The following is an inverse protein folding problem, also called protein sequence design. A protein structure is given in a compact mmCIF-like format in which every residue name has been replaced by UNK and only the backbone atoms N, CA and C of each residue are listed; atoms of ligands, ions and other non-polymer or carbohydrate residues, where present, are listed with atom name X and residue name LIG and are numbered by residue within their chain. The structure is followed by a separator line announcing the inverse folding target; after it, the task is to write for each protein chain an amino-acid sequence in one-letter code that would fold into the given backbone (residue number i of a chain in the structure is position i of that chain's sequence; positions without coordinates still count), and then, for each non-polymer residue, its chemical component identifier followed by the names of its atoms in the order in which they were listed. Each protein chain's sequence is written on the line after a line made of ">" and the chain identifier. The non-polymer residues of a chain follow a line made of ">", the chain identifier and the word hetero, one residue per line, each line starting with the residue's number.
data_IF_857067258492
#
_entry.id   IF_857067258492
#
_cell.length_a   1.000
_cell.length_b   1.000
_cell.length_c   1.000
_cell.angle_alpha   90.00
_cell.angle_beta   90.00
_cell.angle_gamma   90.00
#
_symmetry.space_group_name_H-M   'P 1'
#
loop_
_entity.id
_entity.type
_entity.pdbx_description
1 polymer ?
#
# COMPACT_ATOMS: atom_id res chain seq x y z
N UNK A 1 -21.63 -4.79 13.03
CA UNK A 1 -21.06 -5.68 12.58
C UNK A 1 -22.82 -6.73 13.27
N UNK A 2 -23.74 -7.63 12.50
CA UNK A 2 -24.41 -7.99 12.58
C UNK A 2 -24.10 -9.38 13.72
N UNK A 3 -24.68 -9.50 14.63
CA UNK A 3 -24.51 -10.82 15.28
C UNK A 3 -24.84 -12.46 14.80
N UNK A 4 -24.09 -12.75 15.05
CA UNK A 4 -23.41 -14.16 14.15
C UNK A 4 -25.00 -14.95 14.36
N UNK A 5 -26.03 -15.28 15.22
CA UNK A 5 -27.00 -15.55 15.20
C UNK A 5 -27.80 -15.21 14.43
N UNK A 6 -27.74 -13.75 14.56
CA UNK A 6 -29.02 -13.24 13.36
C UNK A 6 -28.82 -13.54 12.04
N UNK A 7 -27.45 -13.54 11.77
CA UNK A 7 -27.53 -13.99 10.20
C UNK A 7 -27.26 -15.34 9.69
N UNK A 8 -27.42 -16.40 11.05
CA UNK A 8 -27.60 -17.83 11.06
C UNK A 8 -29.37 -17.55 10.71
N UNK A 9 -29.85 -16.96 11.42
CA UNK A 9 -31.56 -16.77 11.47
C UNK A 9 -32.42 -16.31 10.01
N UNK A 10 -31.81 -15.08 9.18
CA UNK A 10 -31.24 -14.53 8.06
C UNK A 10 -31.63 -15.66 6.91
N UNK A 11 -30.37 -16.60 6.81
CA UNK A 11 -29.96 -17.76 6.23
C UNK A 11 -30.61 -18.70 5.97
N UNK A 12 -31.29 -19.10 7.30
CA UNK A 12 -32.49 -20.44 7.83
C UNK A 12 -33.78 -19.50 6.74
N UNK A 13 -34.15 -18.58 7.33
CA UNK A 13 -35.28 -17.75 6.42
C UNK A 13 -35.40 -18.07 4.62
N UNK A 14 -34.18 -17.31 4.37
CA UNK A 14 -33.63 -17.30 2.78
C UNK A 14 -34.05 -18.66 2.36
N UNK A 15 -33.06 -19.81 2.99
CA UNK A 15 -33.10 -21.51 2.32
C UNK A 15 -34.50 -22.03 2.40
N UNK A 16 -35.65 -21.38 3.39
CA UNK A 16 -36.74 -22.15 3.42
C UNK A 16 -37.44 -21.20 2.04
N UNK A 17 -37.16 -20.35 1.30
CA UNK A 17 -38.13 -19.96 0.49
C UNK A 17 -37.35 -20.48 -0.93
N UNK A 18 -36.05 -20.52 -0.82
CA UNK A 18 -35.70 -21.54 -2.12
C UNK A 18 -35.67 -22.70 -2.15
N UNK A 19 -35.77 -23.35 -1.21
CA UNK A 19 -35.64 -25.00 -1.17
C UNK A 19 -37.38 -25.71 -0.67
N UNK A 20 -37.74 -26.49 -1.54
CA UNK A 20 -39.08 -27.06 -1.53
C UNK A 20 -38.38 -27.87 -0.50
N UNK A 21 -38.73 -28.28 0.63
CA UNK A 21 -39.01 -29.33 2.01
C UNK A 21 -37.48 -28.81 2.54
N UNK A 22 -37.01 -27.67 2.58
CA UNK A 22 -36.07 -27.60 3.35
C UNK A 22 -35.34 -28.54 5.04
N UNK A 23 -37.20 -28.16 5.29
CA UNK A 23 -37.26 -28.79 6.75
C UNK A 23 -37.24 -30.13 6.80
N UNK A 24 -37.27 -31.11 6.12
CA UNK A 24 -36.40 -32.19 5.78
C UNK A 24 -35.06 -32.57 5.52
N UNK A 25 -34.18 -31.53 5.14
CA UNK A 25 -33.51 -31.66 5.08
C UNK A 25 -32.01 -31.44 6.42
N UNK A 26 -30.87 -32.61 6.20
CA UNK A 26 -29.74 -32.54 7.49
C UNK A 26 -29.30 -30.78 7.36
N UNK A 27 -29.58 -30.46 6.69
CA UNK A 27 -28.98 -28.62 6.65
C UNK A 27 -29.57 -27.91 7.41
N UNK A 28 -31.03 -28.35 7.77
CA UNK A 28 -32.00 -27.45 8.45
C UNK A 28 -31.11 -27.94 9.66
N UNK A 29 -31.33 -29.19 10.37
CA UNK A 29 -30.81 -29.38 11.49
C UNK A 29 -29.54 -29.08 11.96
N UNK A 30 -28.69 -28.81 10.80
CA UNK A 30 -27.27 -28.63 11.39
C UNK A 30 -27.07 -26.62 11.22
N UNK A 31 -28.30 -26.47 10.78
CA UNK A 31 -28.38 -24.56 10.82
C UNK A 31 -29.22 -24.59 12.66
N UNK A 32 -30.41 -25.43 12.63
CA UNK A 32 -30.75 -25.53 13.80
C UNK A 32 -29.77 -25.44 14.89
N UNK A 33 -28.98 -26.53 14.73
CA UNK A 33 -28.08 -27.22 16.16
C UNK A 33 -27.30 -25.42 16.22
N UNK A 34 -26.63 -24.79 15.17
CA UNK A 34 -26.00 -23.88 14.70
C UNK A 34 -26.28 -23.13 15.72
N UNK A 35 -28.08 -22.42 15.92
CA UNK A 35 -28.26 -21.21 16.06
C UNK A 35 -28.39 -21.09 17.63
N UNK A 36 -28.85 -22.72 17.86
CA UNK A 36 -28.93 -23.40 19.43
C UNK A 36 -27.28 -22.46 20.15
N UNK A 37 -26.42 -23.56 19.32
CA UNK A 37 -25.56 -23.35 20.13
C UNK A 37 -24.92 -21.55 19.66
N UNK A 38 -25.14 -20.79 18.95
CA UNK A 38 -25.04 -19.16 19.07
C UNK A 38 -25.77 -18.81 20.15
N UNK A 39 -26.89 -19.23 20.34
CA UNK A 39 -27.70 -18.77 21.29
C UNK A 39 -27.12 -18.90 22.68
N UNK A 40 -26.61 -19.82 23.07
CA UNK A 40 -26.02 -20.49 24.49
C UNK A 40 -23.94 -20.05 24.72
N UNK A 41 -24.04 -19.74 23.45
CA UNK A 41 -22.19 -18.56 23.25
C UNK A 41 -22.73 -16.99 23.81
N UNK A 42 -23.32 -17.08 24.52
CA UNK A 42 -23.77 -15.21 24.55
C UNK A 42 -23.00 -14.82 25.28
N UNK A 43 -22.27 -13.44 24.97
CA UNK A 43 -21.15 -12.73 25.29
C UNK A 43 -20.16 -12.05 26.38
N UNK A 44 -19.59 -13.80 27.06
CA UNK A 44 -18.78 -13.44 27.80
C UNK A 44 -17.94 -14.65 27.98
N UNK A 45 -17.37 -14.34 27.15
CA UNK A 45 -16.28 -16.07 27.06
C UNK A 45 -14.85 -15.56 26.86
N UNK A 46 -14.70 -14.27 26.91
CA UNK A 46 -13.33 -13.58 26.60
C UNK A 46 -12.52 -13.77 27.85
N UNK A 47 -11.34 -14.81 27.81
CA UNK A 47 -10.07 -15.09 28.77
C UNK A 47 -10.22 -14.63 29.87
N UNK A 48 -11.01 -15.20 31.19
CA UNK A 48 -10.56 -15.49 32.33
C UNK A 48 -9.73 -15.88 33.09
N UNK A 49 -8.83 -16.25 33.80
CA UNK A 49 -8.12 -17.33 34.54
C UNK A 49 -9.14 -17.98 35.64
N UNK A 50 -9.09 -19.12 35.07
CA UNK A 50 -10.12 -20.18 36.32
C UNK A 50 -9.98 -19.63 37.57
N UNK A 51 -10.55 -18.95 38.60
CA UNK A 51 -10.02 -18.28 39.99
C UNK A 51 -10.43 -19.76 40.83
N UNK A 52 -9.88 -20.65 41.61
CA UNK A 52 -9.98 -21.84 42.42
C UNK A 52 -10.24 -20.98 43.72
N UNK A 53 -11.70 -20.32 44.15
CA UNK A 53 -11.91 -21.07 45.60
C UNK A 53 -13.69 -20.51 45.36
N UNK A 54 -14.42 -21.69 45.48
CA UNK A 54 -15.72 -21.58 46.17
C UNK A 54 -16.32 -22.61 46.91
N UNK A 55 -16.40 -23.32 47.93
CA UNK A 55 -16.41 -24.77 48.43
C UNK A 55 -18.44 -24.64 48.49
N UNK A 56 -18.93 -24.99 47.29
CA UNK A 56 -20.36 -26.00 47.18
C UNK A 56 -20.56 -27.10 46.44
N UNK A 57 -20.74 -28.21 46.79
CA UNK A 57 -20.74 -29.63 46.92
C UNK A 57 -19.83 -29.96 46.07
N UNK A 58 -19.70 -31.66 45.90
CA UNK A 58 -18.42 -32.12 44.88
C UNK A 58 -19.67 -32.77 43.65
N UNK A 59 -19.81 -31.55 42.66
CA UNK A 59 -20.17 -32.10 41.28
C UNK A 59 -18.65 -32.63 41.01
N UNK A 60 -19.08 -34.28 40.26
CA UNK A 60 -17.77 -34.86 39.73
C UNK A 60 -17.20 -33.79 38.57
N UNK A 61 -16.68 -33.37 38.68
CA UNK A 61 -15.85 -32.59 37.25
C UNK A 61 -15.50 -33.41 36.60
N UNK A 62 -16.32 -33.32 35.25
CA UNK A 62 -16.06 -34.35 34.20
C UNK A 62 -14.66 -33.94 33.29
N UNK A 63 -13.85 -34.59 33.88
CA UNK A 63 -12.21 -34.72 33.36
C UNK A 63 -12.21 -34.31 32.09
N UNK A 64 -11.86 -32.97 31.62
CA UNK A 64 -11.32 -32.93 29.89
C UNK A 64 -11.08 -33.69 29.22
N UNK A 65 -11.04 -34.94 28.07
CA UNK A 65 -10.57 -35.02 27.14
C UNK A 65 -9.28 -35.03 27.03
N UNK A 66 -8.43 -33.79 27.40
CA UNK A 66 -7.18 -33.33 27.19
C UNK A 66 -6.41 -33.23 28.76
N UNK A 67 -7.22 -33.68 29.71
CA UNK A 67 -6.72 -33.44 31.44
C UNK A 67 -6.53 -35.04 31.15
N UNK A 68 -7.88 -36.27 30.52
CA UNK A 68 -7.41 -37.22 30.56
C UNK A 68 -6.15 -38.08 29.69
N UNK A 69 -6.20 -37.43 28.33
CA UNK A 69 -4.72 -37.55 27.58
C UNK A 69 -3.65 -37.18 28.71
N UNK A 70 -3.62 -35.87 28.65
CA UNK A 70 -2.57 -35.80 30.02
C UNK A 70 -2.10 -36.77 30.97
N UNK A 71 -2.87 -37.20 31.81
CA UNK A 71 -2.68 -38.19 32.44
C UNK A 71 -2.26 -39.37 32.06
N UNK A 72 -2.71 -39.92 31.36
CA UNK A 72 -2.18 -41.46 30.41
C UNK A 72 -0.88 -40.82 30.06
N UNK A 73 -0.36 -39.80 29.30
CA UNK A 73 0.99 -39.72 29.00
C UNK A 73 1.97 -39.27 29.86
N UNK A 74 1.86 -39.13 31.05
CA UNK A 74 2.17 -39.12 32.37
C UNK A 74 2.39 -40.53 33.05
N UNK A 75 1.40 -40.93 33.18
CA UNK A 75 1.49 -42.55 33.17
C UNK A 75 2.32 -43.47 32.42
N UNK A 76 2.34 -43.03 31.20
CA UNK A 76 2.60 -43.99 29.97
C UNK A 76 4.25 -43.58 29.98
N UNK A 77 5.10 -42.62 30.32
CA UNK A 77 6.07 -42.14 31.16
C UNK A 77 7.14 -42.73 32.23
N UNK A 78 6.19 -42.70 33.03
CA UNK A 78 6.44 -43.64 34.02
C UNK A 78 6.35 -44.97 34.07
N UNK A 79 5.74 -45.39 33.76
CA UNK A 79 5.55 -47.01 33.12
C UNK A 79 6.43 -47.19 31.95
N UNK A 80 7.07 -45.96 31.34
CA UNK A 80 8.58 -46.78 30.64
C UNK A 80 9.60 -46.67 31.27
N UNK A 81 9.86 -45.88 32.03
CA UNK A 81 11.17 -45.89 33.00
C UNK A 81 10.91 -47.00 34.44
N UNK A 82 9.81 -47.55 35.27
CA UNK A 82 9.69 -48.49 35.91
C UNK A 82 9.57 -49.63 35.76
N UNK A 83 8.71 -50.17 34.06
CA UNK A 83 8.47 -51.35 33.68
C UNK A 83 8.64 -51.42 32.27
N UNK A 84 9.47 -51.44 31.75
CA UNK A 84 10.09 -51.22 30.09
C UNK A 84 9.45 -52.45 29.31
N UNK A 85 8.87 -53.59 29.91
CA UNK A 85 8.48 -54.96 29.30
C UNK A 85 7.21 -54.61 28.88
N UNK A 86 6.01 -53.97 29.94
CA UNK A 86 5.41 -54.03 29.88
C UNK A 86 4.60 -52.36 28.97
N UNK A 87 5.62 -51.31 29.13
CA UNK A 87 5.12 -50.11 27.69
C UNK A 87 5.52 -50.39 26.95
N UNK A 88 6.59 -51.77 26.31
CA UNK A 88 6.70 -52.11 24.77
C UNK A 88 5.37 -53.12 24.53
N UNK A 89 4.99 -54.09 25.41
CA UNK A 89 4.11 -54.55 24.93
C UNK A 89 2.50 -53.99 24.65
N UNK A 90 2.20 -52.49 25.89
CA UNK A 90 1.08 -51.88 25.87
C UNK A 90 1.29 -50.96 24.65
N UNK A 91 2.73 -50.74 24.07
CA UNK A 91 2.60 -49.86 23.15
C UNK A 91 2.34 -50.29 21.81
N UNK A 92 2.83 -51.79 21.40
CA UNK A 92 2.66 -52.61 20.30
C UNK A 92 1.12 -52.85 20.14
N UNK A 93 0.26 -52.79 21.30
CA UNK A 93 -0.99 -53.44 21.34
C UNK A 93 -1.94 -51.59 20.80
N UNK A 94 -1.15 -51.16 21.35
CA UNK A 94 -1.91 -49.61 21.29
C UNK A 94 -1.99 -48.81 19.91
N UNK A 95 -0.50 -49.33 18.73
CA UNK A 95 -0.21 -49.69 17.66
C UNK A 95 -1.15 -50.33 16.91
N UNK A 96 -1.29 -51.41 17.37
CA UNK A 96 -2.28 -52.57 16.33
C UNK A 96 -3.88 -51.76 16.18
N UNK A 97 -4.33 -51.25 17.61
CA UNK A 97 -5.69 -50.87 17.74
C UNK A 97 -5.59 -49.36 16.86
N UNK A 98 -4.74 -48.51 16.64
CA UNK A 98 -4.98 -47.31 15.84
C UNK A 98 -4.62 -47.94 14.70
N UNK A 99 -4.51 -48.97 13.74
CA UNK A 99 -3.82 -49.31 12.70
C UNK A 99 -2.87 -48.98 12.19
N UNK A 100 -1.74 -48.03 13.36
CA UNK A 100 -0.35 -47.50 12.76
C UNK A 100 0.58 -48.37 13.01
N UNK A 101 1.93 -48.43 11.65
CA UNK A 101 2.98 -48.90 12.43
C UNK A 101 3.82 -48.06 13.12
N UNK A 102 3.72 -46.74 13.20
CA UNK A 102 4.62 -45.56 13.71
C UNK A 102 3.53 -44.63 14.95
N UNK A 103 4.16 -44.92 15.92
CA UNK A 103 3.63 -43.30 16.67
C UNK A 103 4.46 -42.31 16.11
N UNK A 104 4.18 -41.20 15.63
CA UNK A 104 5.10 -39.78 16.01
C UNK A 104 5.47 -39.70 17.26
N UNK A 105 6.74 -39.47 17.41
CA UNK A 105 7.19 -38.66 18.50
C UNK A 105 5.95 -36.83 18.57
N UNK A 106 5.69 -37.07 19.52
CA UNK A 106 5.25 -35.82 19.91
C UNK A 106 6.14 -34.33 19.89
N UNK A 107 7.46 -34.98 20.28
CA UNK A 107 8.03 -33.75 20.32
C UNK A 107 8.73 -33.08 19.13
N UNK A 108 9.16 -34.84 18.37
CA UNK A 108 9.46 -34.22 16.90
C UNK A 108 8.56 -33.48 15.85
N UNK A 109 7.06 -33.45 16.32
CA UNK A 109 6.04 -33.04 15.24
C UNK A 109 6.06 -31.65 15.81
N UNK A 110 6.05 -31.41 17.36
CA UNK A 110 5.99 -30.25 17.78
C UNK A 110 6.92 -29.73 17.01
N UNK A 111 8.39 -29.80 16.87
CA UNK A 111 9.26 -29.50 16.57
C UNK A 111 9.16 -28.59 14.94
N UNK A 112 8.58 -29.55 14.27
CA UNK A 112 8.32 -29.12 12.83
C UNK A 112 6.93 -28.71 12.14
N UNK A 113 6.01 -28.51 13.38
CA UNK A 113 5.12 -27.15 13.36
C UNK A 113 5.53 -26.23 13.43
N UNK A 114 6.17 -25.63 14.86
CA UNK A 114 6.83 -24.66 14.85
C UNK A 114 7.56 -24.02 13.82
N UNK A 115 8.82 -25.19 13.21
CA UNK A 115 9.30 -24.88 11.95
C UNK A 115 8.43 -23.89 10.55
N UNK A 116 7.67 -24.77 10.30
CA UNK A 116 6.42 -24.58 9.67
C UNK A 116 5.69 -23.21 10.01
N UNK A 117 5.21 -22.87 11.01
CA UNK A 117 5.01 -22.06 11.42
C UNK A 117 5.53 -20.21 11.57
N UNK A 118 6.74 -20.68 11.61
CA UNK A 118 7.93 -19.30 11.60
C UNK A 118 7.99 -19.26 10.11
N UNK A 119 8.09 -20.37 9.12
CA UNK A 119 8.44 -20.38 7.39
C UNK A 119 7.03 -19.24 7.14
N UNK A 120 5.55 -19.98 7.57
CA UNK A 120 4.28 -19.17 7.08
C UNK A 120 4.05 -17.34 7.72
N UNK A 121 5.06 -17.14 8.96
CA UNK A 121 4.96 -16.05 9.48
C UNK A 121 5.56 -15.13 8.59
N UNK A 122 6.99 -15.74 8.36
CA UNK A 122 8.50 -15.17 7.14
C UNK A 122 7.54 -15.05 6.53
N UNK A 123 7.10 -15.46 5.59
CA UNK A 123 5.97 -15.45 4.12
C UNK A 123 4.76 -14.45 4.62
N UNK A 124 4.12 -14.43 6.00
CA UNK A 124 3.35 -12.93 5.96
C UNK A 124 4.06 -11.84 5.95
N UNK A 125 4.82 -11.76 6.62
CA UNK A 125 5.62 -10.73 6.86
C UNK A 125 6.51 -10.16 5.60
N UNK A 126 6.76 -10.44 4.74
CA UNK A 126 7.49 -10.62 3.56
C UNK A 126 6.02 -10.10 2.32
N UNK A 127 5.16 -10.41 2.39
CA UNK A 127 3.91 -10.15 1.86
C UNK A 127 3.34 -8.95 2.28
N UNK A 128 2.51 -8.53 3.61
CA UNK A 128 2.65 -7.35 4.09
C UNK A 128 3.60 -6.09 3.79
N UNK A 129 4.66 -6.50 4.01
CA UNK A 129 6.36 -5.38 3.44
C UNK A 129 6.20 -5.22 2.20
N UNK A 130 6.00 -5.82 0.89
CA UNK A 130 5.38 -5.98 -0.26
C UNK A 130 4.22 -5.44 -0.58
N UNK A 131 3.41 -5.46 -0.18
CA UNK A 131 1.93 -4.72 0.13
C UNK A 131 1.74 -3.36 0.67
N UNK A 132 2.71 -2.68 1.13
CA UNK A 132 3.19 -1.37 2.10
C UNK A 132 4.18 -0.49 0.75
N UNK A 133 4.93 -1.22 0.51
CA UNK A 133 6.09 -1.07 -0.40
C UNK A 133 4.91 -0.72 -2.25
N UNK A 134 4.28 -1.08 -2.67
CA UNK A 134 2.94 -1.12 -3.53
C UNK A 134 2.19 -0.19 -3.16
N UNK A 135 2.05 -0.13 -1.92
CA UNK A 135 0.89 1.24 -1.97
C UNK A 135 1.66 2.12 -1.74
N UNK A 136 3.01 2.50 -1.19
CA UNK A 136 3.85 3.48 -0.89
C UNK A 136 3.76 4.15 -2.83
N UNK A 137 4.30 3.21 -3.76
CA UNK A 137 4.15 3.63 -5.07
C UNK A 137 3.30 3.78 -5.65
N UNK A 138 2.40 3.18 -5.34
CA UNK A 138 0.87 3.54 -5.80
C UNK A 138 0.75 5.18 -5.78
N UNK A 139 0.80 5.46 -4.20
CA UNK A 139 0.41 6.88 -3.91
C UNK A 139 1.11 7.48 -4.44
N UNK A 140 2.79 7.73 -4.68
CA UNK A 140 3.33 8.57 -5.45
C UNK A 140 2.87 8.83 -6.59
N UNK A 141 2.51 7.54 -7.61
CA UNK A 141 1.81 7.68 -8.92
C UNK A 141 1.01 8.56 -9.34
N UNK A 142 -0.43 8.29 -8.41
CA UNK A 142 -1.56 9.07 -7.87
C UNK A 142 -1.25 10.38 -7.87
N UNK A 143 -0.19 10.75 -6.65
CA UNK A 143 0.11 12.05 -6.66
C UNK A 143 0.75 12.99 -7.85
N UNK A 144 1.37 12.14 -8.81
CA UNK A 144 2.13 12.58 -9.97
C UNK A 144 1.31 13.02 -10.91
N UNK A 145 0.27 11.83 -11.20
CA UNK A 145 -1.05 12.13 -12.01
C UNK A 145 -1.81 13.22 -11.56
N UNK A 146 -2.19 14.04 -10.00
CA UNK A 146 -2.82 14.76 -9.74
C UNK A 146 -2.04 15.93 -10.26
N UNK A 147 -0.42 15.94 -10.00
CA UNK A 147 0.41 17.52 -10.36
C UNK A 147 0.02 17.70 -11.73
N UNK A 148 -0.03 16.63 -13.02
CA UNK A 148 0.19 16.32 -14.55
C UNK A 148 -1.15 16.84 -14.88
N UNK A 149 -2.28 16.98 -13.57
CA UNK A 149 -3.94 17.02 -14.10
C UNK A 149 -4.98 17.77 -13.25
N UNK A 150 -4.40 19.07 -13.29
CA UNK A 150 -4.83 19.35 -11.46
C UNK A 150 -6.15 19.77 -11.89
N UNK A 151 -6.68 20.47 -13.33
CA UNK A 151 -8.05 20.76 -13.55
C UNK A 151 -9.10 19.78 -13.11
N UNK A 152 -8.78 18.54 -12.69
CA UNK A 152 -9.71 17.46 -12.12
C UNK A 152 -9.69 17.41 -11.11
N UNK A 153 -10.97 17.42 -10.54
CA UNK A 153 -11.41 17.93 -8.89
C UNK A 153 -11.14 16.18 -8.31
N UNK A 154 -10.54 16.01 -7.31
CA UNK A 154 -10.54 14.55 -6.60
C UNK A 154 -11.63 14.46 -5.34
N UNK A 155 -12.36 13.93 -6.44
CA UNK A 155 -13.76 13.48 -5.67
C UNK A 155 -14.26 12.19 -6.07
N UNK A 156 -14.55 11.10 -4.97
CA UNK A 156 -14.69 9.70 -4.94
C UNK A 156 -13.58 8.71 -5.38
N UNK A 157 -13.47 7.90 -5.94
CA UNK A 157 -12.83 6.56 -6.19
C UNK A 157 -11.87 7.10 -6.41
N UNK A 158 -10.47 6.75 -5.47
CA UNK A 158 -9.20 7.37 -6.22
C UNK A 158 -8.67 6.70 -7.52
N UNK A 159 -9.23 5.42 -7.65
CA UNK A 159 -8.54 4.71 -9.05
C UNK A 159 -9.39 5.45 -10.15
N UNK A 160 -10.55 5.53 -9.99
CA UNK A 160 -11.72 6.12 -11.07
C UNK A 160 -11.49 7.56 -11.39
N UNK A 161 -10.71 8.39 -10.17
CA UNK A 161 -10.43 9.75 -10.83
C UNK A 161 -8.79 9.41 -11.42
N UNK A 162 -7.73 8.98 -10.89
CA UNK A 162 -6.18 8.44 -11.41
C UNK A 162 -6.53 8.11 -13.01
N UNK A 163 -8.20 7.38 -13.44
CA UNK A 163 -8.15 6.85 -14.82
C UNK A 163 -8.44 7.74 -15.67
N UNK A 164 -9.19 8.62 -14.85
CA UNK A 164 -10.01 10.27 -15.90
C UNK A 164 -8.67 11.00 -16.02
N UNK A 165 -8.14 11.55 -15.02
CA UNK A 165 -6.71 12.19 -15.17
C UNK A 165 -5.81 11.37 -16.35
N UNK A 166 -5.60 10.02 -16.69
CA UNK A 166 -5.21 9.55 -17.65
C UNK A 166 -5.49 9.90 -18.90
N UNK A 167 -7.18 9.90 -19.36
CA UNK A 167 -7.68 10.06 -20.32
C UNK A 167 -7.32 11.36 -20.60
N UNK A 168 -7.57 12.28 -19.45
CA UNK A 168 -8.09 14.13 -19.93
C UNK A 168 -6.29 13.96 -20.68
N UNK A 169 -5.24 13.82 -19.71
CA UNK A 169 -3.78 13.68 -20.02
C UNK A 169 -3.68 13.60 -21.55
N UNK A 170 -4.19 11.92 -22.04
CA UNK A 170 -4.29 11.66 -23.63
C UNK A 170 -4.99 12.74 -24.43
N UNK A 171 -6.42 12.65 -24.02
CA UNK A 171 -6.72 13.72 -24.83
C UNK A 171 -6.39 15.06 -25.15
N UNK A 172 -6.09 15.59 -24.03
CA UNK A 172 -4.26 16.60 -24.17
C UNK A 172 -3.90 16.63 -25.12
N UNK A 173 -3.34 15.74 -24.87
CA UNK A 173 -2.21 15.20 -26.15
C UNK A 173 -2.43 15.37 -27.37
N UNK A 174 -3.81 14.75 -27.46
CA UNK A 174 -4.46 14.56 -29.35
C UNK A 174 -4.67 15.67 -29.27
N UNK A 175 -5.30 16.89 -28.81
CA UNK A 175 -5.83 18.18 -28.92
C UNK A 175 -4.56 19.01 -29.18
N UNK A 176 -3.34 18.51 -28.52
CA UNK A 176 -1.86 19.67 -29.18
C UNK A 176 -1.04 18.97 -30.22
N UNK A 177 -1.51 17.90 -30.49
CA UNK A 177 -0.99 16.94 -31.98
C UNK A 177 -1.59 17.94 -32.92
N UNK A 178 -3.04 18.15 -32.86
CA UNK A 178 -4.26 18.32 -33.92
C UNK A 178 -3.71 20.01 -33.82
N UNK A 179 -3.54 20.96 -33.07
CA UNK A 179 -3.03 22.03 -33.21
C UNK A 179 -1.54 22.39 -33.51
N UNK A 180 -1.28 21.72 -33.98
CA UNK A 180 -0.12 21.57 -34.31
C UNK A 180 1.40 22.46 -33.14
N UNK A 181 2.20 22.06 -32.75
CA UNK A 181 3.02 22.19 -31.79
C UNK A 181 2.97 23.70 -31.31
N UNK A 182 2.14 23.92 -29.91
CA UNK A 182 2.06 25.12 -29.39
C UNK A 182 4.02 24.88 -29.66
N UNK A 183 4.46 26.42 -30.30
CA UNK A 183 6.33 26.09 -30.02
C UNK A 183 6.49 25.58 -28.36
N UNK A 184 7.25 24.18 -28.13
CA UNK A 184 8.07 24.46 -27.04
C UNK A 184 8.91 25.49 -27.06
N UNK A 185 9.26 25.63 -25.62
CA UNK A 185 10.13 26.97 -25.69
C UNK A 185 11.63 26.04 -25.81
N UNK A 186 11.64 26.26 -26.95
CA UNK A 186 13.39 25.77 -27.63
C UNK A 186 14.16 26.06 -26.65
N UNK A 187 14.79 25.11 -26.60
CA UNK A 187 16.48 25.16 -25.53
C UNK A 187 16.70 26.43 -26.54
N UNK A 188 17.25 27.41 -25.82
CA UNK A 188 17.44 28.72 -26.81
C UNK A 188 19.11 28.48 -26.91
N UNK A 189 19.02 28.87 -28.87
CA UNK A 189 20.08 28.09 -29.78
C UNK A 189 21.12 29.18 -29.48
N UNK A 190 22.08 29.20 -29.86
CA UNK A 190 23.00 30.19 -29.86
C UNK A 190 22.85 31.44 -30.57
N UNK A 191 22.36 31.42 -31.35
CA UNK A 191 21.53 32.70 -32.06
C UNK A 191 20.24 33.75 -31.20
N UNK A 192 19.31 32.71 -30.41
CA UNK A 192 18.32 32.83 -29.20
C UNK A 192 19.50 34.17 -28.05
N UNK A 193 20.39 34.14 -28.05
CA UNK A 193 21.25 35.07 -27.20
C UNK A 193 21.24 36.16 -27.44
N UNK A 194 21.73 36.51 -29.02
CA UNK A 194 22.15 37.70 -29.36
C UNK A 194 20.91 38.29 -30.13
N UNK A 195 20.53 39.51 -29.44
CA UNK A 195 19.80 40.36 -30.24
C UNK A 195 19.75 40.71 -31.35
N UNK A 196 18.63 40.58 -32.14
CA UNK A 196 18.62 41.08 -33.69
C UNK A 196 18.72 42.71 -33.50
N UNK A 197 19.20 43.63 -34.37
CA UNK A 197 19.08 44.73 -34.61
C UNK A 197 17.39 45.61 -34.31
N UNK A 198 16.43 45.40 -34.70
CA UNK A 198 15.08 45.31 -34.43
C UNK A 198 14.99 45.28 -33.42
N UNK A 199 14.85 44.55 -32.34
CA UNK A 199 14.69 44.39 -31.04
C UNK A 199 15.63 45.06 -30.11
N UNK A 200 16.78 45.36 -30.21
CA UNK A 200 17.76 46.18 -29.55
C UNK A 200 17.23 47.53 -29.91
N UNK A 201 17.03 48.16 -31.13
CA UNK A 201 15.97 49.36 -31.18
C UNK A 201 14.88 49.48 -30.79
N UNK A 202 14.17 48.62 -30.37
CA UNK A 202 12.50 48.38 -29.62
C UNK A 202 12.96 48.64 -28.35
N UNK A 203 13.73 48.17 -27.89
CA UNK A 203 14.41 48.01 -26.34
C UNK A 203 15.39 49.44 -25.75
N UNK A 204 15.93 49.87 -27.15
CA UNK A 204 15.88 51.11 -26.72
C UNK A 204 15.01 52.60 -26.67
N UNK A 205 14.05 52.20 -27.70
CA UNK A 205 12.70 52.87 -27.48
C UNK A 205 11.39 52.46 -26.18
N UNK A 206 12.04 51.36 -25.52
CA UNK A 206 11.40 51.28 -24.12
C UNK A 206 10.30 50.41 -24.87
N UNK A 207 9.98 50.13 -26.17
CA UNK A 207 8.95 48.89 -26.70
C UNK A 207 8.92 47.47 -26.23
N UNK A 208 10.02 46.95 -26.05
CA UNK A 208 9.98 45.69 -26.29
C UNK A 208 11.41 45.59 -24.51
N UNK A 209 11.44 44.18 -24.10
CA UNK A 209 12.04 43.90 -22.92
C UNK A 209 13.11 42.77 -23.33
N UNK A 210 14.05 42.87 -22.83
CA UNK A 210 15.07 41.93 -23.23
C UNK A 210 14.57 40.25 -22.25
N UNK A 211 15.22 39.01 -22.33
CA UNK A 211 15.12 38.25 -22.01
C UNK A 211 16.51 38.10 -21.00
N UNK A 212 16.85 37.24 -20.05
CA UNK A 212 17.91 37.14 -19.44
C UNK A 212 19.05 37.17 -20.04
N UNK A 213 19.20 36.20 -20.77
CA UNK A 213 20.55 35.65 -21.39
C UNK A 213 20.70 36.98 -22.74
N UNK A 214 19.82 37.61 -23.60
CA UNK A 214 20.12 38.46 -24.19
C UNK A 214 20.64 39.89 -23.19
N UNK A 215 19.99 39.85 -22.32
CA UNK A 215 20.29 41.37 -21.07
C UNK A 215 22.24 40.85 -20.65
N UNK A 216 22.38 39.49 -20.41
CA UNK A 216 23.51 39.71 -20.26
C UNK A 216 24.03 39.39 -21.80
N UNK A 217 24.26 38.99 -22.60
CA UNK A 217 24.89 39.27 -23.86
C UNK A 217 25.17 40.89 -23.80
N UNK A 218 23.81 41.71 -23.46
CA UNK A 218 23.87 43.42 -24.12
C UNK A 218 25.32 43.58 -23.56
N UNK A 219 24.77 43.57 -21.73
CA UNK A 219 26.28 44.42 -21.10
C UNK A 219 27.03 43.48 -21.55
N UNK A 220 27.40 42.77 -21.86
CA UNK A 220 29.38 42.04 -22.05
C UNK A 220 29.83 43.20 -23.42
N UNK A 221 28.50 43.25 -24.27
CA UNK A 221 28.83 43.95 -25.29
C UNK A 221 28.76 45.52 -25.30
N UNK A 222 28.22 45.77 -24.48
CA UNK A 222 28.32 47.49 -24.13
C UNK A 222 29.62 47.82 -22.81
N UNK A 223 30.10 47.02 -22.54
CA UNK A 223 31.53 46.72 -21.49
C UNK A 223 32.90 47.28 -22.83
N UNK A 224 32.21 46.69 -23.34
CA UNK A 224 33.60 45.79 -24.70
C UNK A 224 33.67 47.26 -25.78
N UNK A 225 32.51 47.62 -26.33
CA UNK A 225 31.82 49.22 -27.26
C UNK A 225 32.63 50.40 -25.90
N UNK A 226 32.43 50.50 -24.65
CA UNK A 226 33.05 51.24 -23.84
C UNK A 226 33.99 50.89 -23.45
N UNK A 227 34.93 50.50 -23.82
CA UNK A 227 36.56 50.04 -23.27
C UNK A 227 36.09 49.38 -21.99
N UNK A 228 35.10 48.90 -21.22
CA UNK A 228 35.62 48.55 -19.77
C UNK A 228 35.33 49.58 -19.17
N UNK A 229 34.93 50.65 -19.51
CA UNK A 229 34.91 52.31 -18.60
C UNK A 229 34.10 51.77 -17.41
N UNK A 230 32.73 51.02 -17.72
CA UNK A 230 31.78 50.92 -16.53
C UNK A 230 31.58 49.23 -16.28
N UNK A 231 31.46 49.07 -14.43
CA UNK A 231 31.16 47.69 -14.63
C UNK A 231 29.57 46.93 -15.21
N UNK A 232 29.60 45.79 -14.94
CA UNK A 232 28.34 44.96 -15.36
C UNK A 232 27.23 45.69 -14.66
N UNK A 233 27.69 45.66 -12.85
CA UNK A 233 26.42 46.38 -11.96
C UNK A 233 25.93 47.80 -12.65
N UNK A 234 27.18 48.36 -12.86
CA UNK A 234 26.50 49.95 -13.40
C UNK A 234 25.96 50.00 -14.77
N UNK A 235 25.87 49.16 -15.66
CA UNK A 235 25.08 49.11 -17.05
C UNK A 235 24.14 48.51 -16.12
N UNK A 236 23.55 47.44 -15.54
CA UNK A 236 22.74 47.39 -15.10
C UNK A 236 21.58 48.55 -14.27
N UNK A 237 22.48 49.27 -13.69
CA UNK A 237 21.50 50.10 -13.27
C UNK A 237 21.34 51.10 -13.76
N UNK A 238 21.89 51.34 -15.09
CA UNK A 238 21.25 52.58 -16.36
C UNK A 238 19.87 52.12 -17.05
N UNK A 239 20.00 50.81 -16.73
CA UNK A 239 18.42 49.98 -17.37
C UNK A 239 18.74 49.78 -18.66
N UNK A 240 17.86 48.69 -18.80
CA UNK A 240 18.16 48.01 -21.01
C UNK A 240 18.21 48.78 -21.59
N UNK A 241 17.99 49.64 -21.69
CA UNK A 241 17.40 50.94 -22.49
C UNK A 241 18.05 51.61 -22.91
N UNK A 242 19.22 51.75 -21.67
CA UNK A 242 20.48 52.87 -22.06
C UNK A 242 21.51 51.84 -22.50
N UNK A 243 21.23 50.82 -22.53
CA UNK A 243 22.50 49.86 -22.61
C UNK A 243 21.84 49.63 -23.91
N UNK A 244 20.94 49.13 -24.71
CA UNK A 244 20.47 49.16 -26.04
C UNK A 244 20.54 50.23 -26.82
N UNK A 245 20.53 51.24 -26.48
CA UNK A 245 20.94 52.56 -27.27
C UNK A 245 22.44 52.42 -27.73
N UNK A 246 23.56 52.35 -26.53
CA UNK A 246 24.76 52.11 -26.57
C UNK A 246 24.99 51.50 -27.76
N UNK A 247 24.51 50.04 -27.47
CA UNK A 247 24.64 49.75 -28.59
C UNK A 247 24.35 49.54 -30.28
N UNK A 248 23.44 50.13 -30.44
CA UNK A 248 22.49 50.88 -31.72
C UNK A 248 23.33 51.88 -32.25
N UNK A 249 23.89 53.00 -31.42
CA UNK A 249 24.35 53.88 -31.91
C UNK A 249 25.82 53.74 -32.24
N UNK A 250 26.70 52.97 -31.51
CA UNK A 250 28.62 52.45 -32.05
C UNK A 250 27.89 51.36 -33.41
N UNK A 251 27.11 51.40 -33.62
CA UNK A 251 26.78 50.15 -34.89
C UNK A 251 26.07 50.95 -35.75
N UNK A 252 25.51 52.00 -35.61
CA UNK A 252 25.89 53.44 -36.68
C UNK A 252 27.14 53.76 -36.98
N UNK A 253 28.02 54.28 -36.48
CA UNK A 253 29.23 54.63 -35.96
C UNK A 253 30.21 54.02 -36.98
N UNK A 254 29.92 52.40 -37.06
CA UNK A 254 31.39 51.88 -38.03
C UNK A 254 30.69 51.33 -39.08
#
# INVERSE_FOLDING_TARGET
>A
MKDLRSLLIDCRIELRKLARDFQKTELCERLDLAIQQAANAGPAAAAEPVNEAAPGAPTEKAQTVSQVALAWQTAARDLKFSDPAIHARLGEKVMRLLGSKTLADPATEILQLEAMLKEAEGRLASKEQAMKALEVERDALLGALASAAPALKDGGDRLAVALARVAWLKAAAEKAAVAGPAPAKRAPEPQDTVPTSELLAAVAAGAAVLSKEQREWCVGEAMVLTGFQYTPVELLEQGDAAIARRIVEARKGA
#
